data_IF_134032729428
#
_entry.id   IF_134032729428
#
_cell.length_a   1.000
_cell.length_b   1.000
_cell.length_c   1.000
_cell.angle_alpha   90.00
_cell.angle_beta   90.00
_cell.angle_gamma   90.00
#
_symmetry.space_group_name_H-M   'P 1'
#
loop_
_entity.id
_entity.type
_entity.pdbx_description
1 polymer ?
#
# COMPACT_ATOMS: atom_id res chain seq x y z
N UNK A 1 -2.62 16.37 46.18
CA UNK A 1 -2.09 14.92 44.98
C UNK A 1 -3.43 14.14 45.13
N UNK A 2 -4.15 14.25 43.26
CA UNK A 2 -5.72 13.94 43.03
C UNK A 2 -6.16 14.25 41.98
N UNK A 3 -5.91 15.48 42.24
CA UNK A 3 -6.67 16.11 40.72
C UNK A 3 -6.39 16.03 39.26
N UNK A 4 -4.97 15.67 39.24
CA UNK A 4 -3.71 15.53 37.90
C UNK A 4 -4.19 13.66 37.86
N UNK A 5 -4.54 13.13 38.44
CA UNK A 5 -4.47 11.52 38.17
C UNK A 5 -6.11 11.36 37.96
N UNK A 6 -7.23 12.34 38.50
CA UNK A 6 -8.43 11.99 37.71
C UNK A 6 -8.26 12.59 36.29
N UNK A 7 -7.72 13.88 36.12
CA UNK A 7 -7.62 14.37 34.79
C UNK A 7 -7.62 13.30 34.22
N UNK A 8 -6.05 12.83 34.54
CA UNK A 8 -5.52 11.84 33.21
C UNK A 8 -6.49 10.85 32.99
N UNK A 9 -6.82 10.11 34.24
CA UNK A 9 -8.12 8.97 33.99
C UNK A 9 -8.83 9.15 33.02
N UNK A 10 -9.46 10.70 33.07
CA UNK A 10 -10.79 11.04 32.06
C UNK A 10 -10.65 11.38 30.75
N UNK A 11 -9.00 11.87 30.44
CA UNK A 11 -8.30 11.62 29.13
C UNK A 11 -8.31 10.63 28.54
N UNK A 12 -7.58 9.49 29.16
CA UNK A 12 -7.57 8.46 28.81
C UNK A 12 -8.65 7.53 28.66
N UNK A 13 -9.90 7.77 29.09
CA UNK A 13 -11.47 6.88 28.93
C UNK A 13 -11.87 8.30 27.77
N UNK A 14 -11.61 9.28 27.49
CA UNK A 14 -12.49 9.67 26.15
C UNK A 14 -11.49 9.42 25.05
N UNK A 15 -10.20 9.14 25.23
CA UNK A 15 -9.31 8.71 24.36
C UNK A 15 -9.68 7.42 23.47
N UNK A 16 -10.17 6.33 24.60
CA UNK A 16 -10.39 5.00 24.01
C UNK A 16 -11.94 5.23 23.55
N UNK A 17 -12.91 5.69 24.05
CA UNK A 17 -14.09 6.20 23.63
C UNK A 17 -14.13 6.75 21.74
N UNK A 18 -13.18 7.87 21.50
CA UNK A 18 -12.87 8.21 20.42
C UNK A 18 -12.41 7.37 19.54
N UNK A 19 -11.44 6.52 20.08
CA UNK A 19 -11.19 5.42 19.40
C UNK A 19 -12.27 3.74 18.84
N UNK A 20 -13.13 3.63 19.89
CA UNK A 20 -14.09 3.01 19.46
C UNK A 20 -14.97 3.34 18.99
N UNK A 21 -15.01 4.57 18.46
CA UNK A 21 -16.30 5.71 18.17
C UNK A 21 -15.91 5.91 16.07
N UNK A 22 -14.43 5.70 16.00
CA UNK A 22 -14.08 5.63 14.67
C UNK A 22 -13.92 7.28 14.36
N UNK A 23 -13.45 8.05 15.62
CA UNK A 23 -13.05 9.29 15.59
C UNK A 23 -11.63 9.38 15.45
N UNK A 24 -11.54 9.73 14.15
CA UNK A 24 -10.05 9.92 13.77
C UNK A 24 -9.59 11.04 13.38
N UNK A 25 -8.78 11.65 14.35
CA UNK A 25 -8.55 13.08 14.23
C UNK A 25 -7.83 13.85 12.89
N UNK A 26 -7.53 12.89 12.02
CA UNK A 26 -6.98 13.16 10.92
C UNK A 26 -7.22 11.74 10.05
N UNK A 27 -8.22 11.80 8.71
CA UNK A 27 -8.06 10.61 7.64
C UNK A 27 -6.85 11.02 6.96
N UNK A 28 -6.41 9.69 6.61
CA UNK A 28 -5.63 10.21 5.35
C UNK A 28 -5.76 9.00 4.11
N UNK A 29 -6.48 9.85 2.98
CA UNK A 29 -7.10 8.80 2.04
C UNK A 29 -5.36 9.06 0.72
N UNK A 30 -5.39 7.99 1.01
CA UNK A 30 -4.11 7.49 -0.21
C UNK A 30 -5.04 7.27 -1.29
N UNK A 31 -4.64 7.54 -2.24
CA UNK A 31 -4.55 7.16 -3.65
C UNK A 31 -3.98 6.33 -3.78
N UNK A 32 -4.46 4.61 -4.56
CA UNK A 32 -3.11 3.89 -4.67
C UNK A 32 -3.05 3.70 -6.30
N UNK A 33 -2.00 3.56 -5.69
CA UNK A 33 -0.57 3.90 -7.78
C UNK A 33 -1.24 2.50 -8.33
N UNK A 34 -1.36 3.04 -9.82
CA UNK A 34 -1.30 1.55 -10.75
C UNK A 34 -0.46 0.87 -10.86
N UNK A 35 1.10 0.83 -9.88
CA UNK A 35 2.04 -0.15 -9.10
C UNK A 35 1.16 -0.89 -8.47
N UNK A 36 0.39 -0.46 -7.26
CA UNK A 36 0.27 -1.25 -5.98
C UNK A 36 -1.41 -1.84 -7.07
N UNK A 37 -1.83 -1.65 -7.45
CA UNK A 37 -3.03 -1.88 -7.63
C UNK A 37 -2.61 -3.32 -8.51
N UNK A 38 -1.97 -2.87 -9.58
CA UNK A 38 -0.92 -3.83 -10.16
C UNK A 38 -0.54 -5.31 -9.73
N UNK A 39 0.53 -5.19 -8.52
CA UNK A 39 0.91 -6.16 -7.54
C UNK A 39 -0.16 -6.94 -6.69
N UNK A 40 -1.54 -6.07 -6.52
CA UNK A 40 -2.35 -6.46 -5.66
C UNK A 40 -3.20 -7.58 -6.17
N UNK A 41 -3.37 -7.17 -7.38
CA UNK A 41 -4.42 -7.99 -8.44
C UNK A 41 -3.49 -9.20 -8.53
N UNK A 42 -2.22 -9.34 -9.07
CA UNK A 42 -1.08 -10.55 -9.51
C UNK A 42 -0.86 -11.49 -8.02
N UNK A 43 -1.20 -10.95 -7.09
CA UNK A 43 -1.44 -11.52 -5.68
C UNK A 43 0.29 -11.75 -5.84
N UNK A 44 1.37 -10.75 -5.51
CA UNK A 44 2.69 -11.00 -5.46
C UNK A 44 3.45 -10.42 -4.01
N UNK A 45 4.31 -10.41 -3.53
CA UNK A 45 5.46 -9.33 -3.02
C UNK A 45 5.81 -8.51 -3.79
N UNK A 46 6.26 -7.53 -3.24
CA UNK A 46 7.34 -6.28 -3.58
C UNK A 46 8.19 -7.51 -4.49
N UNK A 47 9.19 -7.82 -4.22
CA UNK A 47 10.39 -8.31 -4.16
C UNK A 47 9.90 -9.32 -5.61
N UNK A 48 9.39 -10.62 -5.18
CA UNK A 48 8.94 -11.10 -6.85
C UNK A 48 8.00 -10.69 -7.51
N UNK A 49 7.36 -9.49 -7.55
CA UNK A 49 6.51 -8.76 -9.04
C UNK A 49 7.99 -7.90 -9.19
N UNK A 50 8.75 -7.37 -8.27
CA UNK A 50 10.06 -6.48 -9.27
C UNK A 50 10.88 -7.66 -9.85
N UNK A 51 10.86 -8.76 -9.58
CA UNK A 51 11.68 -10.08 -10.12
C UNK A 51 11.18 -10.18 -11.77
N UNK A 52 9.87 -10.00 -11.70
CA UNK A 52 8.92 -10.36 -12.63
C UNK A 52 8.95 -9.09 -13.81
N UNK A 53 9.10 -8.13 -13.05
CA UNK A 53 9.17 -6.88 -14.26
C UNK A 53 10.35 -6.68 -15.15
N UNK A 54 11.56 -7.54 -14.29
CA UNK A 54 12.79 -7.16 -14.31
C UNK A 54 13.47 -5.63 -13.94
N UNK A 55 12.64 -5.40 -12.70
CA UNK A 55 13.41 -4.32 -12.14
C UNK A 55 13.99 -4.19 -10.46
N UNK A 56 14.46 -3.97 -10.14
CA UNK A 56 15.28 -3.46 -8.87
C UNK A 56 13.91 -3.19 -8.14
N UNK A 57 14.05 -4.24 -6.92
CA UNK A 57 12.81 -4.17 -5.71
C UNK A 57 12.66 -2.24 -5.13
N UNK A 58 13.92 -1.78 -5.14
CA UNK A 58 14.29 -0.32 -4.77
C UNK A 58 13.39 0.30 -5.94
N UNK A 59 13.38 0.74 -7.46
CA UNK A 59 12.49 0.71 -8.29
C UNK A 59 11.17 1.08 -8.18
N UNK A 60 10.46 -0.32 -8.37
CA UNK A 60 9.35 -0.73 -7.92
C UNK A 60 8.46 0.03 -6.51
N UNK A 61 9.22 -0.38 -5.30
CA UNK A 61 8.92 0.47 -4.69
C UNK A 61 8.68 2.15 -4.52
N UNK A 62 9.95 2.93 -5.35
CA UNK A 62 9.39 3.98 -5.43
C UNK A 62 8.07 4.29 -6.36
N UNK A 63 7.80 3.58 -6.98
CA UNK A 63 6.64 3.69 -8.08
C UNK A 63 5.62 3.28 -7.18
N UNK A 64 5.37 2.05 -6.12
CA UNK A 64 4.42 1.81 -5.05
C UNK A 64 4.22 3.29 -4.37
N UNK A 65 5.07 3.84 -4.13
CA UNK A 65 4.61 5.09 -3.11
C UNK A 65 4.64 6.18 -4.04
N UNK A 66 4.32 5.96 -5.14
CA UNK A 66 4.41 7.31 -6.06
C UNK A 66 5.04 8.82 -5.91
N UNK A 67 6.47 7.68 -5.69
CA UNK A 67 7.51 8.91 -5.72
C UNK A 67 8.47 9.41 -7.38
N UNK A 68 8.16 8.21 -7.74
CA UNK A 68 8.49 8.13 -9.21
C UNK A 68 7.36 7.38 -10.25
N UNK A 69 7.16 7.78 -11.60
CA UNK A 69 6.66 7.16 -12.19
C UNK A 69 7.26 6.06 -12.71
N UNK A 70 6.13 5.08 -13.78
CA UNK A 70 7.16 4.05 -14.34
C UNK A 70 7.03 5.02 -16.09
N UNK A 71 7.88 4.24 -16.74
CA UNK A 71 8.09 4.46 -18.38
C UNK A 71 7.87 3.98 -19.09
N UNK A 72 7.53 4.05 -20.53
CA UNK A 72 7.73 3.36 -21.94
C UNK A 72 7.16 1.69 -20.92
N UNK A 73 7.70 0.48 -21.52
CA UNK A 73 7.64 -0.43 -21.29
C UNK A 73 7.09 -1.08 -19.82
N UNK A 74 7.18 -0.41 -19.00
CA UNK A 74 6.88 -0.73 -17.74
C UNK A 74 5.61 -0.56 -16.74
N UNK A 75 5.31 1.07 -17.80
CA UNK A 75 4.03 1.40 -17.68
C UNK A 75 2.62 0.79 -18.15
N UNK A 76 3.12 -0.13 -19.76
CA UNK A 76 2.19 -0.62 -20.39
C UNK A 76 2.09 -1.94 -20.15
N UNK A 77 2.99 -2.75 -18.97
CA UNK A 77 3.36 -3.97 -18.35
C UNK A 77 2.38 -3.88 -17.25
N UNK A 78 2.31 -2.84 -16.26
CA UNK A 78 1.52 -2.39 -15.02
C UNK A 78 0.15 -2.46 -15.44
N UNK A 79 -0.06 -1.90 -16.65
CA UNK A 79 -1.36 -1.78 -17.23
C UNK A 79 -2.00 -2.99 -17.49
N UNK A 80 -1.14 -3.80 -18.01
CA UNK A 80 -1.71 -5.36 -18.20
C UNK A 80 -1.83 -6.02 -17.11
N UNK A 81 -0.86 -5.87 -15.94
CA UNK A 81 -0.86 -6.91 -14.93
C UNK A 81 -2.43 -6.11 -14.42
N UNK A 82 -3.02 -5.03 -14.01
CA UNK A 82 -4.24 -4.53 -14.01
C UNK A 82 -5.50 -4.99 -14.53
N UNK A 83 -5.36 -4.80 -16.01
CA UNK A 83 -6.70 -5.73 -16.78
C UNK A 83 -6.62 -7.45 -16.99
N UNK A 84 -5.10 -7.69 -17.01
CA UNK A 84 -4.95 -8.74 -17.11
C UNK A 84 -3.80 -9.72 -16.40
N UNK A 85 -4.18 -9.61 -14.87
CA UNK A 85 -3.44 -9.98 -13.58
C UNK A 85 -2.74 -11.62 -14.37
N UNK A 86 -3.33 -12.22 -15.01
CA UNK A 86 -3.61 -14.02 -15.38
C UNK A 86 -2.04 -14.19 -16.00
N UNK A 87 -1.85 -13.47 -16.81
CA UNK A 87 -1.25 -13.34 -18.12
C UNK A 87 -0.03 -13.10 -17.39
N UNK A 88 0.33 -12.51 -15.99
CA UNK A 88 1.76 -12.61 -15.65
C UNK A 88 1.77 -13.54 -14.52
N UNK A 89 0.76 -13.99 -13.93
CA UNK A 89 0.69 -15.10 -12.89
C UNK A 89 1.53 -16.27 -13.53
N UNK A 90 1.27 -16.62 -14.94
CA UNK A 90 1.47 -17.36 -15.56
C UNK A 90 3.27 -17.62 -16.31
N UNK A 91 3.43 -16.31 -16.47
CA UNK A 91 5.09 -16.03 -16.51
C UNK A 91 5.63 -16.01 -15.15
N UNK A 92 5.34 -16.30 -14.29
CA UNK A 92 5.94 -16.55 -12.95
C UNK A 92 6.44 -18.13 -12.57
N UNK A 93 5.20 -19.15 -13.38
CA UNK A 93 5.05 -20.19 -13.40
C UNK A 93 5.83 -20.94 -14.30
N UNK A 94 6.42 -20.28 -15.09
CA UNK A 94 7.24 -20.30 -16.50
C UNK A 94 8.72 -20.21 -15.80
N UNK A 95 9.11 -19.90 -14.78
CA UNK A 95 10.76 -19.61 -14.41
C UNK A 95 11.12 -20.28 -13.43
#
# INVERSE_FOLDING_TARGET
>A
MDKEMEQFQADLLKSVRQMKAGVAGRTTRVQPTEASIARAKVGLSQSEFASLLGVSVRTYQQWEQGRRNPTGAAQTLLRVAVQHPEALKDLQLAG
#
